data_IF_572125234296
#
_entry.id   IF_572125234296
#
_cell.length_a   1.000
_cell.length_b   1.000
_cell.length_c   1.000
_cell.angle_alpha   90.00
_cell.angle_beta   90.00
_cell.angle_gamma   90.00
#
_symmetry.space_group_name_H-M   'P 1'
#
loop_
_entity.id
_entity.type
_entity.pdbx_description
1 polymer ?
#
# COMPACT_ATOMS: atom_id res chain seq x y z
N UNK A 1 -3.20 -27.47 33.09
CA UNK A 1 -3.27 -26.15 33.76
C UNK A 1 -3.82 -24.98 31.82
N UNK A 2 -3.41 -24.93 31.20
CA UNK A 2 -3.89 -24.53 29.87
C UNK A 2 -4.86 -24.88 29.53
N UNK A 3 -5.82 -26.00 29.53
CA UNK A 3 -6.63 -26.47 28.74
C UNK A 3 -7.81 -25.08 28.39
N UNK A 4 -8.18 -24.23 29.05
CA UNK A 4 -8.75 -22.92 28.94
C UNK A 4 -8.27 -22.40 27.65
N UNK A 5 -7.11 -21.99 27.90
CA UNK A 5 -6.42 -21.12 26.50
C UNK A 5 -6.58 -22.04 25.29
N UNK A 6 -6.02 -23.32 25.25
CA UNK A 6 -6.14 -24.16 24.07
C UNK A 6 -7.94 -23.71 23.36
N UNK A 7 -8.94 -24.24 24.73
CA UNK A 7 -10.29 -23.68 24.14
C UNK A 7 -10.51 -22.57 23.04
N UNK A 8 -10.08 -21.71 23.78
CA UNK A 8 -9.60 -19.97 23.19
C UNK A 8 -9.40 -19.69 22.17
N UNK A 9 -8.50 -20.38 22.03
CA UNK A 9 -7.39 -20.63 20.40
C UNK A 9 -8.08 -21.77 19.35
N UNK A 10 -9.10 -22.51 19.23
CA UNK A 10 -9.69 -23.56 18.48
C UNK A 10 -10.82 -22.61 17.57
N UNK A 11 -11.18 -21.45 17.58
CA UNK A 11 -12.24 -20.85 16.71
C UNK A 11 -11.33 -19.81 16.16
N UNK A 12 -10.11 -19.58 16.73
CA UNK A 12 -9.53 -18.08 15.40
C UNK A 12 -8.47 -19.74 14.62
N UNK A 13 -8.16 -20.50 15.64
CA UNK A 13 -7.40 -21.62 14.43
C UNK A 13 -8.33 -22.07 13.50
N UNK A 14 -9.37 -22.39 13.68
CA UNK A 14 -10.79 -23.08 12.37
C UNK A 14 -10.77 -21.67 11.77
N UNK A 15 -10.73 -20.67 12.08
CA UNK A 15 -10.56 -19.58 11.15
C UNK A 15 -9.84 -19.61 10.18
N UNK A 16 -8.94 -19.80 10.55
CA UNK A 16 -7.13 -19.53 9.87
C UNK A 16 -7.69 -20.63 8.88
N UNK A 17 -7.58 -21.74 9.28
CA UNK A 17 -7.57 -23.17 8.44
C UNK A 17 -8.60 -23.00 7.44
N UNK A 18 -9.81 -22.19 7.35
CA UNK A 18 -11.19 -22.37 6.55
C UNK A 18 -10.78 -21.27 5.35
N UNK A 19 -10.31 -20.29 6.20
CA UNK A 19 -10.52 -19.31 5.19
C UNK A 19 -9.45 -18.50 4.80
N UNK A 20 -8.28 -19.33 5.31
CA UNK A 20 -6.59 -18.84 5.02
C UNK A 20 -5.87 -19.92 4.08
N UNK A 21 -5.97 -21.41 4.78
CA UNK A 21 -5.12 -22.36 4.49
C UNK A 21 -5.91 -23.59 3.64
N UNK A 22 -7.54 -23.13 3.70
CA UNK A 22 -8.04 -24.13 2.82
C UNK A 22 -8.29 -23.45 1.23
N UNK A 23 -8.16 -22.04 1.11
CA UNK A 23 -8.21 -21.34 -0.34
C UNK A 23 -6.89 -21.78 -1.23
N UNK A 24 -5.79 -22.07 -0.54
CA UNK A 24 -4.73 -22.39 -1.06
C UNK A 24 -4.89 -23.48 -2.27
N UNK A 25 -5.26 -24.59 -1.72
CA UNK A 25 -5.69 -25.31 -2.41
C UNK A 25 -5.92 -24.64 -4.26
N UNK A 26 -6.93 -23.43 -4.41
CA UNK A 26 -7.03 -22.49 -4.98
C UNK A 26 -5.86 -22.38 -6.02
N UNK A 27 -4.58 -22.38 -5.65
CA UNK A 27 -3.73 -21.96 -6.30
C UNK A 27 -2.96 -23.05 -7.53
N UNK A 28 -3.13 -24.23 -7.17
CA UNK A 28 -3.36 -24.79 -8.65
C UNK A 28 -4.26 -24.80 -9.72
N UNK A 29 -5.26 -23.87 -9.53
CA UNK A 29 -5.45 -23.28 -11.00
C UNK A 29 -4.78 -22.72 -11.92
N UNK A 30 -3.87 -22.02 -11.55
CA UNK A 30 -2.47 -21.30 -12.11
C UNK A 30 -2.19 -22.27 -13.18
N UNK A 31 -1.80 -23.98 -12.72
CA UNK A 31 -1.26 -24.60 -13.27
C UNK A 31 -2.40 -25.52 -14.10
N UNK A 32 -3.56 -25.32 -14.24
CA UNK A 32 -4.76 -26.09 -14.95
C UNK A 32 -5.42 -25.08 -15.79
N UNK A 33 -6.08 -25.80 -17.09
CA UNK A 33 -7.13 -25.03 -17.79
C UNK A 33 -8.30 -25.05 -17.07
N UNK A 34 -8.55 -24.42 -15.71
CA UNK A 34 -9.72 -24.41 -15.52
C UNK A 34 -10.70 -24.14 -15.97
N UNK A 35 -12.04 -25.13 -15.50
CA UNK A 35 -13.39 -24.59 -15.72
C UNK A 35 -14.26 -25.15 -14.70
N UNK A 36 -15.43 -23.95 -14.59
CA UNK A 36 -15.90 -23.88 -13.40
C UNK A 36 -17.09 -25.46 -12.99
N UNK A 37 -17.64 -25.56 -14.12
CA UNK A 37 -18.27 -26.65 -13.85
C UNK A 37 -17.46 -28.10 -14.12
N UNK A 38 -16.22 -28.04 -14.28
CA UNK A 38 -15.33 -29.67 -13.41
C UNK A 38 -14.72 -29.48 -12.47
N UNK A 39 -14.44 -27.76 -11.75
CA UNK A 39 -14.00 -27.78 -10.59
C UNK A 39 -12.53 -27.97 -10.96
N UNK A 40 -11.67 -28.12 -9.58
CA UNK A 40 -10.20 -27.22 -10.06
C UNK A 40 -9.91 -29.04 -10.18
N UNK A 41 -10.20 -30.34 -9.76
CA UNK A 41 -9.45 -31.85 -9.98
C UNK A 41 -9.76 -31.94 -11.13
N UNK A 42 -11.01 -31.55 -11.79
CA UNK A 42 -11.63 -32.17 -13.32
C UNK A 42 -10.88 -31.28 -14.21
N UNK A 43 -10.10 -30.54 -14.11
CA UNK A 43 -9.95 -29.40 -14.84
C UNK A 43 -8.51 -30.02 -15.18
N UNK A 44 -8.12 -29.30 -16.51
CA UNK A 44 -7.36 -30.47 -17.42
C UNK A 44 -5.41 -29.99 -17.12
N UNK A 45 -4.39 -30.52 -16.32
CA UNK A 45 -3.61 -29.59 -16.05
C UNK A 45 -2.47 -29.11 -17.51
N UNK A 46 -1.80 -28.04 -17.42
CA UNK A 46 -1.19 -27.40 -18.87
C UNK A 46 0.05 -26.76 -18.21
N UNK A 47 0.52 -27.17 -16.96
CA UNK A 47 1.79 -26.45 -16.28
C UNK A 47 1.98 -25.18 -16.31
N UNK A 48 3.09 -24.50 -16.62
CA UNK A 48 3.40 -23.06 -17.07
C UNK A 48 2.62 -22.68 -18.51
N UNK A 49 1.78 -23.09 -18.87
CA UNK A 49 1.52 -22.20 -19.79
C UNK A 49 0.53 -20.75 -19.49
N UNK A 50 -0.07 -21.48 -18.92
CA UNK A 50 -0.52 -19.73 -18.45
C UNK A 50 0.61 -18.44 -17.92
N UNK A 51 1.59 -18.98 -17.31
CA UNK A 51 2.39 -18.14 -17.30
C UNK A 51 3.65 -18.00 -18.40
N UNK A 52 3.54 -18.93 -19.28
CA UNK A 52 4.24 -18.53 -20.64
C UNK A 52 3.16 -17.34 -20.95
N UNK A 53 1.93 -18.00 -20.95
CA UNK A 53 1.40 -16.09 -21.96
C UNK A 53 1.20 -15.12 -21.48
N UNK A 54 1.23 -15.13 -19.72
CA UNK A 54 1.61 -13.88 -19.22
C UNK A 54 3.40 -12.71 -20.01
N UNK A 55 4.19 -13.54 -19.77
CA UNK A 55 5.41 -13.10 -20.18
C UNK A 55 5.45 -13.12 -21.45
N UNK A 56 4.96 -13.28 -22.35
CA UNK A 56 5.09 -13.19 -23.56
C UNK A 56 4.17 -12.36 -24.22
N UNK A 57 3.26 -11.82 -23.26
CA UNK A 57 1.59 -11.04 -23.80
C UNK A 57 1.83 -9.89 -24.27
N UNK A 58 1.30 -9.38 -24.84
CA UNK A 58 1.50 -7.23 -25.12
C UNK A 58 1.21 -6.83 -23.96
N UNK A 59 0.66 -7.13 -22.80
CA UNK A 59 0.25 -6.29 -21.95
C UNK A 59 1.33 -6.13 -20.56
N UNK A 60 2.09 -7.38 -20.75
CA UNK A 60 2.91 -7.65 -19.75
C UNK A 60 3.96 -6.13 -19.56
N UNK A 61 4.92 -6.04 -20.36
CA UNK A 61 5.63 -5.00 -20.25
C UNK A 61 5.16 -3.09 -19.22
N UNK A 62 3.48 -3.54 -19.88
CA UNK A 62 2.69 -1.85 -19.27
C UNK A 62 2.37 -2.28 -17.99
N UNK A 63 1.71 -3.44 -17.48
CA UNK A 63 1.45 -3.45 -16.44
C UNK A 63 2.20 -3.81 -15.61
N UNK A 64 3.23 -4.24 -15.78
CA UNK A 64 4.40 -4.12 -15.06
C UNK A 64 4.99 -2.96 -14.38
N UNK A 65 5.39 -2.57 -15.71
CA UNK A 65 5.90 -0.38 -15.64
C UNK A 65 5.39 -0.26 -15.15
N UNK A 66 3.74 0.21 -14.81
CA UNK A 66 2.87 0.82 -14.33
C UNK A 66 2.67 0.36 -12.21
N UNK A 67 2.48 -0.52 -12.54
CA UNK A 67 2.60 -1.19 -10.90
C UNK A 67 3.89 -0.61 -10.34
N UNK A 68 5.03 -0.93 -10.82
CA UNK A 68 6.54 -0.24 -10.27
C UNK A 68 6.89 0.86 -10.55
N UNK A 69 5.95 2.22 -11.11
CA UNK A 69 6.02 3.24 -11.27
C UNK A 69 5.24 3.76 -9.97
N UNK A 70 3.53 3.70 -10.03
CA UNK A 70 3.16 3.72 -8.42
C UNK A 70 3.33 3.25 -7.52
N UNK A 71 4.12 2.16 -7.02
CA UNK A 71 4.47 1.62 -6.39
C UNK A 71 6.01 2.55 -5.55
N UNK A 72 6.39 3.18 -6.87
CA UNK A 72 7.68 4.05 -6.19
C UNK A 72 7.60 4.87 -5.80
N UNK A 73 6.33 5.90 -6.53
CA UNK A 73 6.05 7.25 -6.10
C UNK A 73 5.53 6.73 -4.83
N UNK A 74 4.55 5.76 -4.61
CA UNK A 74 3.92 5.72 -3.08
C UNK A 74 4.76 5.40 -2.61
N UNK A 75 5.84 4.44 -2.24
CA UNK A 75 7.06 4.62 -1.52
C UNK A 75 7.54 5.83 -1.08
N UNK A 76 7.81 6.64 -2.23
CA UNK A 76 9.14 7.62 -1.99
C UNK A 76 8.13 8.44 -1.41
N UNK A 77 7.02 9.33 -1.34
CA UNK A 77 6.01 10.09 -1.56
C UNK A 77 5.14 9.92 -0.01
N UNK A 78 4.07 8.53 0.57
CA UNK A 78 3.63 7.96 1.60
C UNK A 78 3.75 7.89 2.00
N UNK A 79 5.56 6.89 2.28
CA UNK A 79 5.95 6.32 3.41
C UNK A 79 6.43 7.51 4.26
N UNK A 80 7.26 8.59 3.20
CA UNK A 80 8.67 9.13 4.59
C UNK A 80 7.24 10.70 5.14
N UNK A 81 6.13 11.01 4.33
CA UNK A 81 5.53 11.56 4.68
C UNK A 81 5.00 11.77 6.47
N UNK A 82 4.15 10.48 6.49
CA UNK A 82 3.84 10.05 8.09
C UNK A 82 4.70 10.31 8.47
N UNK A 83 5.70 9.86 8.95
CA UNK A 83 6.93 10.25 9.48
C UNK A 83 6.69 11.72 9.67
N UNK A 84 7.37 12.72 9.12
CA UNK A 84 7.22 13.89 8.89
C UNK A 84 6.48 14.98 9.60
N UNK A 85 4.70 14.20 8.92
CA UNK A 85 4.02 14.72 10.02
C UNK A 85 4.01 14.54 11.25
N UNK A 86 4.16 13.37 11.92
CA UNK A 86 4.00 12.66 13.25
C UNK A 86 5.19 13.58 14.00
N UNK A 87 6.26 13.80 13.42
CA UNK A 87 7.52 14.57 13.83
C UNK A 87 6.98 15.81 14.00
N UNK A 88 6.77 16.65 13.20
CA UNK A 88 5.76 17.68 13.10
C UNK A 88 4.87 18.18 14.10
N UNK A 89 4.14 17.13 14.86
CA UNK A 89 2.74 16.97 15.51
C UNK A 89 3.22 17.03 16.49
N UNK A 90 4.84 16.17 17.00
CA UNK A 90 5.06 16.04 18.16
C UNK A 90 6.11 17.44 18.94
N UNK A 91 6.38 17.94 17.87
CA UNK A 91 6.89 19.65 18.49
C UNK A 91 6.18 20.40 18.61
N UNK A 92 4.78 20.47 18.42
CA UNK A 92 3.44 21.42 18.53
C UNK A 92 3.20 21.15 20.08
N UNK A 93 3.75 22.20 20.55
CA UNK A 93 2.97 22.88 22.11
C UNK A 93 1.88 22.71 22.78
N UNK A 94 1.05 23.42 21.65
CA UNK A 94 -0.68 23.58 22.05
C UNK A 94 -1.02 22.37 21.42
N UNK A 95 -1.61 21.71 23.00
CA UNK A 95 -2.40 20.62 23.16
C UNK A 95 -3.91 20.30 21.98
N UNK A 96 -4.28 21.72 22.04
CA UNK A 96 -5.41 21.53 21.60
C UNK A 96 -5.21 21.52 20.20
N UNK A 97 -4.71 22.24 19.40
CA UNK A 97 -4.09 22.49 18.14
C UNK A 97 -4.00 21.07 17.53
N UNK A 98 -2.99 20.29 18.48
CA UNK A 98 -2.19 19.01 18.14
C UNK A 98 -3.34 17.90 17.56
N UNK A 99 -4.49 18.16 18.90
CA UNK A 99 -5.58 17.26 18.82
C UNK A 99 -6.76 17.76 17.46
N UNK A 100 -6.87 18.75 17.80
CA UNK A 100 -7.60 19.07 15.94
C UNK A 100 -7.21 18.82 14.78
N UNK A 101 -5.57 19.06 14.52
CA UNK A 101 -4.69 18.62 13.78
C UNK A 101 -4.97 17.08 13.33
N UNK A 102 -4.83 16.54 14.04
CA UNK A 102 -4.98 14.84 14.58
C UNK A 102 -6.22 14.41 13.60
N UNK A 103 -7.25 14.88 14.78
CA UNK A 103 -8.98 14.89 14.43
C UNK A 103 -8.89 14.83 12.66
N UNK A 104 -8.69 15.83 12.16
CA UNK A 104 -9.01 16.31 10.72
C UNK A 104 -8.28 15.72 9.90
N UNK A 105 -6.61 15.12 10.19
CA UNK A 105 -6.04 14.39 9.42
C UNK A 105 -6.49 12.81 9.30
N UNK A 106 -7.09 12.12 10.39
CA UNK A 106 -7.29 11.07 10.64
C UNK A 106 -8.92 10.77 9.73
N UNK A 107 -9.73 11.80 9.75
CA UNK A 107 -10.92 11.73 9.32
C UNK A 107 -11.52 11.00 7.63
N UNK A 108 -10.15 11.42 7.01
CA UNK A 108 -10.01 10.58 5.26
C UNK A 108 -9.84 9.32 5.14
N UNK A 109 -9.32 8.67 6.43
CA UNK A 109 -9.14 7.38 6.57
C UNK A 109 -10.48 6.60 6.90
N UNK A 110 -11.09 7.22 7.48
CA UNK A 110 -12.58 6.68 7.87
C UNK A 110 -13.45 6.77 6.74
N UNK A 111 -13.41 7.05 5.70
CA UNK A 111 -13.93 7.52 4.68
C UNK A 111 -14.23 6.68 3.91
N UNK A 112 -14.98 5.42 3.35
CA UNK A 112 -15.08 4.62 1.74
C UNK A 112 -14.72 5.15 0.86
N UNK A 113 -13.47 3.89 -0.01
CA UNK A 113 -12.95 4.39 -0.84
C UNK A 113 -13.59 4.61 -2.07
N UNK A 114 -14.87 4.19 -1.98
CA UNK A 114 -15.88 4.70 -3.12
C UNK A 114 -15.97 6.04 -3.10
N UNK A 115 -16.58 6.45 -1.72
CA UNK A 115 -16.71 7.93 -1.66
C UNK A 115 -15.45 8.62 -1.77
N UNK A 116 -14.49 8.20 -1.49
CA UNK A 116 -13.19 9.03 -1.76
C UNK A 116 -13.23 8.77 -2.94
N UNK A 117 -12.83 8.08 -4.20
CA UNK A 117 -12.91 8.09 -5.23
C UNK A 117 -14.22 9.18 -6.03
N UNK A 118 -15.31 8.88 -5.49
CA UNK A 118 -16.06 9.76 -6.12
C UNK A 118 -15.87 11.36 -5.59
N UNK A 119 -15.62 11.60 -4.72
CA UNK A 119 -15.10 12.89 -4.62
C UNK A 119 -13.47 13.49 -5.11
N UNK A 120 -12.47 12.42 -5.44
CA UNK A 120 -11.67 12.64 -6.35
C UNK A 120 -12.26 13.15 -7.90
N UNK A 121 -13.03 11.94 -8.78
CA UNK A 121 -13.37 12.41 -9.87
C UNK A 121 -14.33 13.73 -9.99
N UNK A 122 -15.34 13.80 -9.08
CA UNK A 122 -15.56 15.31 -9.16
C UNK A 122 -14.93 16.86 -9.06
N UNK A 123 -13.32 16.48 -7.60
CA UNK A 123 -12.64 17.55 -7.79
C UNK A 123 -11.47 17.80 -9.26
N UNK A 124 -11.66 16.39 -9.93
CA UNK A 124 -11.09 16.56 -11.09
C UNK A 124 -11.41 16.40 -12.33
N UNK A 125 -12.69 16.34 -12.11
CA UNK A 125 -13.61 16.83 -13.28
C UNK A 125 -13.18 17.77 -14.04
N UNK A 126 -13.79 17.95 -15.70
CA UNK A 126 -13.89 19.32 -16.16
C UNK A 126 -14.06 20.36 -15.77
N UNK A 127 -15.33 20.16 -14.59
CA UNK A 127 -15.68 21.00 -14.03
C UNK A 127 -15.65 21.57 -12.87
N UNK A 128 -14.74 20.53 -12.19
CA UNK A 128 -14.43 20.32 -10.72
C UNK A 128 -13.28 21.54 -10.14
N UNK A 129 -13.21 21.87 -9.05
CA UNK A 129 -12.85 22.66 -8.74
C UNK A 129 -10.90 22.89 -8.93
N UNK A 130 -10.47 21.53 -8.39
CA UNK A 130 -9.31 21.55 -8.58
C UNK A 130 -8.64 22.27 -10.73
N UNK A 131 -9.31 21.15 -11.36
CA UNK A 131 -9.78 21.62 -12.67
C UNK A 131 -9.44 22.85 -12.67
N UNK A 132 -10.87 23.82 -12.24
CA UNK A 132 -10.65 25.17 -12.76
C UNK A 132 -9.44 25.98 -12.13
N UNK A 133 -8.93 25.56 -10.63
CA UNK A 133 -8.01 26.54 -10.44
C UNK A 133 -6.72 26.20 -11.34
N UNK A 134 -6.18 25.01 -11.62
CA UNK A 134 -5.23 24.66 -12.43
C UNK A 134 -5.45 25.09 -14.04
N UNK A 135 -6.81 25.36 -14.49
CA UNK A 135 -7.18 26.09 -16.00
C UNK A 135 -6.85 27.12 -16.09
N UNK A 136 -7.12 27.83 -14.91
CA UNK A 136 -6.50 29.26 -14.64
C UNK A 136 -5.19 29.53 -14.90
N UNK A 137 -4.30 28.60 -14.47
CA UNK A 137 -2.76 28.52 -15.06
C UNK A 137 -2.72 28.04 -16.63
N UNK A 138 -3.33 27.77 -17.12
CA UNK A 138 -3.26 27.37 -18.65
C UNK A 138 -3.02 25.70 -18.71
N UNK A 139 -3.50 25.10 -18.08
CA UNK A 139 -3.60 23.46 -17.68
C UNK A 139 -4.56 23.31 -18.24
N UNK A 140 -4.54 21.57 -19.01
CA UNK A 140 -5.89 21.23 -19.38
C UNK A 140 -7.17 21.06 -18.56
N UNK A 141 -8.11 21.12 -18.53
CA UNK A 141 -9.15 21.33 -17.30
C UNK A 141 -9.70 19.63 -17.88
N UNK A 142 -9.87 18.57 -18.09
CA UNK A 142 -10.03 17.36 -17.49
C UNK A 142 -9.12 16.49 -17.58
N UNK A 143 -8.26 16.38 -15.84
CA UNK A 143 -7.31 15.83 -15.68
C UNK A 143 -7.19 14.08 -15.59
N UNK A 144 -8.32 13.59 -14.93
CA UNK A 144 -8.59 12.36 -15.19
C UNK A 144 -8.60 11.37 -16.65
N UNK A 145 -8.69 12.16 -17.46
CA UNK A 145 -8.30 11.83 -19.42
C UNK A 145 -6.84 11.86 -19.61
N UNK A 146 -6.19 12.68 -18.78
CA UNK A 146 -4.89 12.72 -19.14
C UNK A 146 -4.11 11.56 -18.33
N UNK A 147 -3.38 10.67 -19.10
CA UNK A 147 -2.77 9.50 -18.90
C UNK A 147 -1.17 10.18 -18.21
N UNK A 148 -1.18 11.37 -18.25
CA UNK A 148 0.34 11.75 -17.59
C UNK A 148 -0.11 12.13 -16.25
N UNK A 149 -1.25 12.51 -15.97
CA UNK A 149 -1.59 12.73 -14.47
C UNK A 149 -2.27 11.79 -13.54
N UNK A 150 -2.34 10.88 -13.92
CA UNK A 150 -2.94 9.91 -13.26
C UNK A 150 -2.53 9.48 -12.12
N UNK A 151 -1.06 9.39 -12.12
CA UNK A 151 0.14 8.72 -11.34
C UNK A 151 0.11 9.86 -10.14
N UNK A 152 -0.01 10.94 -10.54
CA UNK A 152 0.21 12.29 -9.58
C UNK A 152 -1.18 12.37 -8.78
N UNK A 153 -2.49 12.08 -9.54
CA UNK A 153 -3.70 12.24 -8.53
C UNK A 153 -3.91 10.89 -7.60
N UNK A 154 -3.22 9.85 -8.39
CA UNK A 154 -3.11 8.11 -7.38
C UNK A 154 -2.50 8.82 -6.28
N UNK A 155 -1.49 9.07 -5.82
CA UNK A 155 -0.36 9.24 -5.29
C UNK A 155 -0.84 10.41 -4.41
N UNK A 156 -1.08 11.27 -4.60
CA UNK A 156 -1.30 12.59 -3.55
C UNK A 156 -2.89 12.31 -2.84
N UNK A 157 -3.82 11.57 -3.65
CA UNK A 157 -5.27 11.50 -2.83
C UNK A 157 -4.80 10.27 -1.96
N UNK A 158 -3.81 9.48 -2.37
CA UNK A 158 -3.45 8.29 -1.30
C UNK A 158 -3.16 9.52 -0.11
N UNK A 159 -1.54 10.11 -0.42
CA UNK A 159 -1.62 10.86 0.96
C UNK A 159 -2.12 11.27 1.61
N UNK A 160 -2.77 12.20 0.99
CA UNK A 160 -4.29 12.84 1.91
C UNK A 160 -4.98 11.79 2.47
N UNK A 161 -5.50 11.05 2.06
CA UNK A 161 -6.06 9.61 2.94
C UNK A 161 -5.56 8.70 4.08
N UNK A 162 -4.30 8.81 3.69
CA UNK A 162 -3.58 8.45 4.90
C UNK A 162 -2.47 8.23 5.80
N UNK A 163 -1.98 9.95 5.43
CA UNK A 163 -1.44 10.39 6.07
C UNK A 163 -1.56 10.58 7.47
N UNK A 164 -2.07 10.70 8.03
CA UNK A 164 -2.74 11.20 9.52
C UNK A 164 -2.61 9.67 10.15
N UNK A 165 -3.55 8.72 10.04
CA UNK A 165 -3.85 7.46 9.98
C UNK A 165 -2.59 6.77 10.30
N UNK A 166 -1.25 6.65 9.41
CA UNK A 166 0.09 6.49 9.40
C UNK A 166 1.06 6.54 10.22
N UNK A 167 0.80 8.12 10.34
CA UNK A 167 1.59 8.85 11.70
C UNK A 167 1.06 8.13 12.90
N UNK A 168 -0.07 7.39 13.39
CA UNK A 168 -0.18 7.07 14.81
C UNK A 168 0.68 6.14 15.13
N UNK A 169 1.45 5.29 14.77
CA UNK A 169 2.14 4.49 15.18
C UNK A 169 3.50 5.26 15.28
N UNK A 170 3.47 6.22 14.45
CA UNK A 170 4.87 6.90 14.81
C UNK A 170 4.89 7.72 15.86
N UNK A 171 3.60 8.22 16.54
CA UNK A 171 3.39 9.34 17.45
C UNK A 171 3.29 8.33 18.66
N UNK A 172 2.97 6.77 18.36
CA UNK A 172 3.09 6.08 19.58
C UNK A 172 4.55 5.55 20.15
N UNK A 173 5.37 5.66 19.16
CA UNK A 173 7.05 5.39 19.35
C UNK A 173 7.48 6.55 19.52
N UNK A 174 7.20 7.99 19.50
CA UNK A 174 7.67 8.91 19.73
C UNK A 174 7.25 9.42 21.41
N UNK A 175 6.37 9.04 22.11
CA UNK A 175 5.61 8.67 23.16
C UNK A 175 6.55 8.16 24.11
N UNK A 176 7.32 6.78 23.66
CA UNK A 176 7.64 5.93 24.36
C UNK A 176 9.28 6.51 24.23
N UNK A 177 9.82 6.95 24.12
CA UNK A 177 11.10 8.07 24.10
C UNK A 177 11.39 8.63 25.62
N UNK A 178 12.65 7.88 25.94
CA UNK A 178 12.77 8.72 27.58
C UNK A 178 13.30 9.95 27.31
N UNK A 179 12.33 11.01 28.19
CA UNK A 179 12.32 12.60 28.36
C UNK A 179 14.04 12.89 28.56
N UNK A 180 14.29 11.83 29.68
CA UNK A 180 15.81 12.42 30.08
C UNK A 180 16.85 12.79 28.70
N UNK A 181 16.99 11.42 28.08
CA UNK A 181 17.91 11.97 27.00
C UNK A 181 17.58 13.49 26.21
N UNK A 182 16.24 14.07 25.84
CA UNK A 182 15.81 15.33 25.85
C UNK A 182 16.29 16.32 26.54
N UNK A 183 16.68 15.81 27.88
CA UNK A 183 16.72 17.13 28.78
C UNK A 183 18.35 17.30 28.63
N UNK A 184 19.33 15.57 28.67
CA UNK A 184 20.51 15.68 28.60
C UNK A 184 21.18 16.39 27.02
N UNK A 185 20.48 16.40 26.24
CA UNK A 185 20.84 16.80 24.90
C UNK A 185 20.68 18.81 25.09
N UNK A 186 19.74 19.63 26.17
CA UNK A 186 19.30 20.53 26.10
C UNK A 186 20.37 21.46 27.46
N UNK A 187 20.91 20.42 28.28
CA UNK A 187 21.82 20.88 29.11
C UNK A 187 23.37 20.72 28.30
N UNK A 188 23.56 20.11 27.38
CA UNK A 188 24.59 20.06 26.07
C UNK A 188 24.24 21.06 24.94
N UNK A 189 23.50 22.16 24.88
CA UNK A 189 23.15 23.20 24.42
C UNK A 189 22.58 22.74 23.05
N UNK A 190 21.67 21.35 22.90
CA UNK A 190 21.34 20.73 21.63
C UNK A 190 20.41 21.73 21.44
N UNK A 191 20.23 22.55 20.18
CA UNK A 191 18.86 23.12 19.09
C UNK A 191 18.30 21.86 19.29
N UNK A 192 16.77 22.20 18.56
CA UNK A 192 15.79 21.64 18.51
C UNK A 192 16.41 20.41 17.33
N UNK A 193 16.77 20.84 16.16
CA UNK A 193 16.83 20.24 14.81
C UNK A 193 17.97 19.01 15.42
N UNK A 194 18.70 19.43 15.84
CA UNK A 194 19.92 18.71 16.71
C UNK A 194 19.49 17.34 17.38
N UNK A 195 17.98 18.10 18.17
CA UNK A 195 17.89 16.85 19.46
C UNK A 195 16.85 16.00 17.85
N UNK A 196 15.82 15.95 17.29
CA UNK A 196 15.42 15.79 16.27
C UNK A 196 16.65 14.64 15.40
N UNK A 197 17.64 15.19 14.56
CA UNK A 197 18.36 14.21 14.14
C UNK A 197 19.05 13.46 15.00
N UNK A 198 19.51 13.23 16.22
CA UNK A 198 20.30 12.81 17.27
C UNK A 198 20.00 11.92 18.07
N UNK A 199 18.68 12.07 18.18
CA UNK A 199 17.69 11.38 19.36
C UNK A 199 16.48 10.57 18.68
N UNK A 200 15.71 11.74 18.26
CA UNK A 200 14.47 11.03 17.35
C UNK A 200 14.45 10.21 16.56
N UNK A 201 14.81 10.86 15.63
CA UNK A 201 15.53 9.86 14.54
C UNK A 201 15.96 8.56 14.80
N UNK A 202 16.66 8.46 15.18
CA UNK A 202 17.51 7.18 15.93
C UNK A 202 16.78 6.46 16.95
N UNK A 203 16.58 7.03 17.48
CA UNK A 203 14.83 6.25 18.42
C UNK A 203 13.80 5.74 17.63
N UNK A 204 13.70 6.29 16.89
CA UNK A 204 11.95 5.83 15.70
C UNK A 204 12.52 4.94 15.06
N UNK A 205 13.96 4.78 14.30
CA UNK A 205 14.70 3.84 13.44
C UNK A 205 13.83 2.45 13.58
N UNK A 206 14.05 1.83 14.46
CA UNK A 206 13.44 0.62 14.59
C UNK A 206 12.07 0.34 13.90
N UNK A 207 11.05 1.06 14.37
CA UNK A 207 9.87 1.28 14.26
C UNK A 207 9.68 1.53 12.25
N UNK A 208 10.41 2.77 11.77
CA UNK A 208 10.16 3.57 10.62
C UNK A 208 10.95 2.15 9.77
N UNK A 209 12.18 1.22 10.00
CA UNK A 209 12.43 -0.08 9.28
C UNK A 209 11.64 -1.20 9.51
N UNK A 210 10.77 -1.36 10.78
CA UNK A 210 9.91 -2.36 10.63
C UNK A 210 8.64 -2.15 9.23
N UNK A 211 7.89 -0.96 9.57
CA UNK A 211 7.05 -0.45 9.03
C UNK A 211 7.73 -0.35 7.67
N UNK A 212 8.97 -0.08 6.91
CA UNK A 212 9.35 0.10 5.84
C UNK A 212 9.60 -1.48 5.41
N UNK A 213 9.66 -2.44 6.14
CA UNK A 213 9.92 -3.93 5.71
C UNK A 213 8.31 -4.39 5.32
N UNK A 214 6.99 -3.96 6.13
CA UNK A 214 5.67 -4.22 5.52
C UNK A 214 5.03 -3.60 4.03
N UNK A 215 5.90 -2.51 4.40
CA UNK A 215 5.28 -1.56 2.65
C UNK A 215 5.84 -2.45 1.91
N UNK A 216 6.94 -2.72 1.38
CA UNK A 216 7.90 -3.23 0.68
C UNK A 216 7.02 -4.58 0.18
N UNK A 217 6.53 -5.45 1.70
CA UNK A 217 5.63 -6.48 1.48
C UNK A 217 4.42 -6.46 0.31
N UNK A 218 3.96 -4.92 -0.04
CA UNK A 218 3.19 -4.80 -0.56
C UNK A 218 3.55 -3.80 -1.70
N UNK A 219 4.76 -4.44 -2.14
CA UNK A 219 5.42 -3.56 -3.10
C UNK A 219 4.46 -3.60 -4.45
N UNK A 220 4.44 -5.15 -4.92
CA UNK A 220 3.39 -5.34 -6.26
C UNK A 220 2.12 -5.06 -6.19
N UNK A 221 1.56 -4.89 -4.75
CA UNK A 221 0.09 -4.86 -4.57
C UNK A 221 -0.72 -3.33 -4.23
N UNK A 222 -0.21 -2.48 -5.07
CA UNK A 222 -0.33 -1.37 -4.98
C UNK A 222 -2.10 -1.35 -5.42
N UNK A 223 -2.46 -0.16 -4.41
CA UNK A 223 -4.48 -0.77 -4.09
C UNK A 223 -5.33 -0.66 -5.26
N UNK A 224 -5.29 -1.74 -5.60
CA UNK A 224 -6.00 -1.86 -7.16
C UNK A 224 -7.36 -1.78 -7.01
N UNK A 225 -8.01 -1.43 -5.90
CA UNK A 225 -9.37 -0.91 -5.92
C UNK A 225 -9.70 0.28 -5.71
N UNK A 226 -8.73 0.91 -5.47
CA UNK A 226 -8.96 2.61 -5.96
C UNK A 226 -8.27 2.57 -7.23
N UNK A 227 -7.59 1.98 -7.74
CA UNK A 227 -7.24 2.32 -9.42
C UNK A 227 -8.65 1.94 -10.21
N UNK A 228 -8.84 1.02 -10.08
CA UNK A 228 -10.22 0.53 -10.25
C UNK A 228 -12.07 2.00 -10.39
N UNK A 229 -12.00 1.84 -9.49
CA UNK A 229 -12.55 2.68 -8.91
C UNK A 229 -12.35 4.35 -9.70
N UNK A 230 -11.03 4.47 -9.96
CA UNK A 230 -10.62 5.91 -10.56
C UNK A 230 -10.00 5.51 -12.26
N UNK A 231 -9.72 4.95 -12.42
CA UNK A 231 -9.75 4.61 -14.04
C UNK A 231 -10.34 4.58 -14.96
N UNK A 232 -10.20 4.81 -16.45
CA UNK A 232 -10.64 4.82 -17.56
C UNK A 232 -10.30 4.20 -18.43
N UNK A 233 -10.49 3.89 -19.58
CA UNK A 233 -10.13 3.20 -20.80
C UNK A 233 -8.74 3.66 -21.78
N UNK A 234 -9.26 4.98 -21.51
CA UNK A 234 -8.22 6.29 -22.18
C UNK A 234 -7.13 6.36 -21.41
N UNK A 235 -6.46 6.06 -20.31
CA UNK A 235 -5.82 6.16 -19.64
C UNK A 235 -5.53 4.96 -18.83
N UNK A 236 -5.59 3.80 -19.38
CA UNK A 236 -4.99 2.42 -19.11
C UNK A 236 -3.24 2.22 -19.16
N UNK A 237 -2.79 3.38 -20.31
CA UNK A 237 -1.38 3.28 -20.21
C UNK A 237 -0.65 3.66 -19.69
N UNK A 238 -1.08 4.54 -18.67
CA UNK A 238 -0.50 4.57 -17.24
C UNK A 238 -1.09 4.36 -15.85
N UNK A 239 -2.32 3.77 -16.09
CA UNK A 239 -3.18 3.36 -14.65
C UNK A 239 -3.54 1.76 -14.29
N UNK A 240 -2.98 0.79 -15.53
CA UNK A 240 -3.61 -0.02 -15.47
C UNK A 240 -2.24 -0.98 -14.99
N UNK A 241 -2.59 -1.83 -13.85
CA UNK A 241 -1.16 -2.28 -12.73
C UNK A 241 -1.47 -3.45 -12.88
N UNK A 242 -1.13 -4.85 -12.61
CA UNK A 242 -1.25 -6.38 -12.60
C UNK A 242 -2.60 -6.25 -11.47
N UNK A 243 -2.46 -6.01 -9.89
CA UNK A 243 -4.09 -5.72 -9.79
C UNK A 243 -5.41 -5.78 -10.24
N UNK A 244 -4.71 -3.93 -11.31
CA UNK A 244 -6.60 -4.19 -12.45
C UNK A 244 -6.59 -5.45 -13.30
N UNK A 245 -5.36 -5.66 -13.71
CA UNK A 245 -5.43 -6.46 -15.15
C UNK A 245 -5.56 -7.43 -14.33
N UNK A 246 -5.26 -8.05 -13.31
CA UNK A 246 -6.27 -9.61 -12.81
C UNK A 246 -7.27 -9.91 -12.69
N UNK A 247 -8.22 -8.18 -11.85
CA UNK A 247 -9.35 -8.17 -12.09
C UNK A 247 -10.04 -8.15 -12.75
N UNK A 248 -9.62 -8.01 -14.15
CA UNK A 248 -10.41 -7.88 -15.41
C UNK A 248 -10.48 -8.98 -16.26
N UNK A 249 -9.50 -9.68 -16.00
CA UNK A 249 -9.22 -10.62 -16.84
C UNK A 249 -10.14 -12.32 -15.88
N UNK A 250 -9.75 -11.83 -14.87
CA UNK A 250 -10.29 -13.06 -13.91
C UNK A 250 -11.63 -12.86 -13.32
N UNK A 251 -12.23 -11.81 -13.18
CA UNK A 251 -13.59 -11.77 -12.74
C UNK A 251 -14.28 -11.26 -14.01
N UNK A 252 -13.96 -10.15 -14.26
CA UNK A 252 -14.72 -10.14 -15.50
C UNK A 252 -14.97 -10.77 -17.59
N UNK A 253 -13.60 -11.13 -17.31
CA UNK A 253 -13.49 -12.18 -18.73
C UNK A 253 -13.76 -13.56 -18.07
N UNK A 254 -13.51 -13.79 -16.81
CA UNK A 254 -14.04 -15.30 -16.39
C UNK A 254 -12.65 -16.28 -16.70
N UNK A 255 -11.28 -15.72 -16.96
CA UNK A 255 -10.21 -16.15 -17.18
C UNK A 255 -9.17 -16.28 -16.17
N UNK A 256 -10.10 -17.33 -15.03
CA UNK A 256 -9.86 -17.53 -13.62
C UNK A 256 -7.75 -18.27 -13.76
N UNK A 257 -7.55 -19.17 -14.91
CA UNK A 257 -6.29 -19.60 -14.80
C UNK A 257 -5.24 -18.99 -15.29
N UNK A 258 -5.83 -17.90 -15.91
CA UNK A 258 -4.42 -16.97 -16.65
C UNK A 258 -4.20 -15.98 -15.09
N UNK A 259 -5.59 -15.71 -14.74
CA UNK A 259 -5.65 -14.49 -13.63
C UNK A 259 -4.64 -15.29 -12.27
N UNK A 260 -4.90 -16.34 -12.16
CA UNK A 260 -4.14 -16.85 -10.81
C UNK A 260 -2.68 -17.01 -10.50
N UNK A 261 -2.40 -17.04 -12.14
CA UNK A 261 -1.13 -17.24 -12.54
C UNK A 261 -0.01 -16.14 -12.57
N UNK A 262 -1.03 -14.53 -12.68
CA UNK A 262 -0.79 -13.83 -12.85
C UNK A 262 -0.08 -13.39 -11.46
N UNK A 263 -1.44 -13.31 -10.61
CA UNK A 263 -1.58 -13.32 -9.06
C UNK A 263 -0.66 -13.95 -8.12
N UNK A 264 0.16 -15.26 -8.72
CA UNK A 264 1.11 -16.27 -8.54
C UNK A 264 2.13 -15.34 -8.38
N UNK A 265 2.78 -15.34 -9.89
CA UNK A 265 3.50 -14.50 -10.10
C UNK A 265 4.13 -12.96 -8.73
N UNK A 266 2.69 -12.31 -9.12
CA UNK A 266 2.87 -11.12 -7.79
C UNK A 266 3.09 -11.38 -6.43
N UNK A 267 2.91 -12.32 -6.34
CA UNK A 267 2.82 -12.61 -4.92
C UNK A 267 4.18 -13.31 -4.83
N UNK A 268 4.70 -14.28 -5.72
CA UNK A 268 5.95 -14.47 -5.43
C UNK A 268 6.99 -13.19 -5.35
N UNK A 269 6.71 -12.41 -6.43
CA UNK A 269 7.62 -11.00 -5.75
C UNK A 269 7.65 -10.40 -4.98
N UNK A 270 6.21 -10.08 -4.61
CA UNK A 270 6.58 -9.50 -2.93
C UNK A 270 7.02 -10.27 -2.18
N UNK A 271 7.12 -11.73 -1.76
CA UNK A 271 7.67 -12.63 -1.15
C UNK A 271 9.15 -12.57 -1.20
N UNK A 272 9.42 -12.46 -2.08
CA UNK A 272 11.14 -11.97 -2.58
C UNK A 272 11.63 -10.98 -2.15
N UNK A 273 10.82 -9.66 -2.56
CA UNK A 273 11.04 -8.42 -2.00
C UNK A 273 11.45 -8.10 -0.53
N UNK A 274 10.34 -8.91 0.28
CA UNK A 274 10.21 -8.99 1.77
C UNK A 274 11.50 -9.64 2.41
N UNK A 275 11.81 -10.82 1.59
CA UNK A 275 13.14 -11.53 2.07
C UNK A 275 14.76 -10.78 1.82
N UNK A 276 14.63 -10.28 0.80
CA UNK A 276 15.37 -9.38 0.53
C UNK A 276 15.76 -8.12 1.69
N UNK A 277 14.74 -7.37 1.43
CA UNK A 277 14.83 -6.37 2.51
C UNK A 277 14.94 -6.45 3.83
N UNK A 278 14.02 -7.82 4.48
CA UNK A 278 14.20 -8.05 5.29
C UNK A 278 15.76 -8.58 6.12
N UNK A 279 16.57 -8.98 4.92
CA UNK A 279 17.73 -9.28 5.53
C UNK A 279 18.90 -8.73 5.54
N UNK A 280 18.72 -7.58 4.12
CA UNK A 280 19.27 -6.25 4.45
C UNK A 280 19.03 -5.77 5.62
N UNK A 281 18.05 -5.30 5.99
CA UNK A 281 17.61 -4.60 7.53
C UNK A 281 18.34 -5.34 8.68
N UNK A 282 18.30 -6.10 8.51
CA UNK A 282 19.19 -7.43 9.68
C UNK A 282 20.61 -7.22 9.51
N UNK A 283 20.96 -6.78 8.49
CA UNK A 283 22.48 -6.59 8.68
C UNK A 283 22.99 -4.89 8.85
N UNK A 284 22.15 -4.03 8.46
CA UNK A 284 22.38 -2.49 8.66
C UNK A 284 22.00 -2.28 9.75
N UNK A 285 20.62 -2.59 10.84
CA UNK A 285 20.09 -1.65 11.71
C UNK A 285 19.93 -3.02 12.83
N UNK A 286 20.45 -4.11 12.22
CA UNK A 286 20.27 -4.97 13.86
C UNK A 286 18.55 -5.19 13.84
N UNK A 287 17.59 -4.79 13.26
CA UNK A 287 16.02 -4.73 13.24
C UNK A 287 15.90 -5.07 12.30
N UNK A 288 15.13 -6.60 12.46
CA UNK A 288 14.39 -7.40 11.31
C UNK A 288 13.29 -7.69 11.33
N UNK A 289 12.31 -8.59 10.86
CA UNK A 289 10.49 -9.22 11.25
C UNK A 289 11.01 -10.57 12.24
N UNK A 290 12.11 -11.31 11.63
CA UNK A 290 12.85 -12.34 11.82
C UNK A 290 14.09 -12.86 12.37
#
# INVERSE_FOLDING_TARGET
QYRGIYLMLIPVLAFYIVFNYAPLQGLQIAFRNYRPGRGIWGSTWVGLANFKQFFTGPYFWRVLRNTLYISFYTIVICFPAPILFALMLNELRLKKLKSAIQTVSYLPHFISLVVVCGIIKEFVSSTGLISNLLAAGGMASNLLMDPSKFRAIYVVSELWQTIGWNSIIYLAALAGINQELYDAAAVDGAGRFRRILSITIPCLMPTIIIMFIMRIGQFMSVGYDKIILLYNENIYETADIIGSFVYRKGLIESNYSYSMAVSLVNSLVNFLLVVVVNKISAKVSETSLW
#
